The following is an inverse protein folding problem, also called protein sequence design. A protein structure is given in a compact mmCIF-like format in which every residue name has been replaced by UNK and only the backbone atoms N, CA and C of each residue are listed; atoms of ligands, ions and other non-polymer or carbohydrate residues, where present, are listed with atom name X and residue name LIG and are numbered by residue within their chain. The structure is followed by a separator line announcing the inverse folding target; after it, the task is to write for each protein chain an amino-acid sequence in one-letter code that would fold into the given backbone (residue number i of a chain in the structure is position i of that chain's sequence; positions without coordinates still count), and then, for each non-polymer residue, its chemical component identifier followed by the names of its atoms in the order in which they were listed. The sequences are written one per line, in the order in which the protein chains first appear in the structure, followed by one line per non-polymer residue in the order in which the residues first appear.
data_IF_810657825056
#
_entry.id   IF_810657825056
#
_cell.length_a   1.000
_cell.length_b   1.000
_cell.length_c   1.000
_cell.angle_alpha   90.00
_cell.angle_beta   90.00
_cell.angle_gamma   90.00
#
_symmetry.space_group_name_H-M   'P 1'
#
loop_
_entity.id
_entity.type
_entity.pdbx_description
1 polymer ?
#
# COMPACT_ATOMS: atom_id res chain seq x y z
N UNK A 1 0.47 -5.44 14.29
CA UNK A 1 -0.73 -4.43 14.46
C UNK A 1 -1.59 -4.84 15.98
N UNK A 2 -1.81 -3.51 16.83
CA UNK A 2 -2.54 -3.64 17.61
C UNK A 2 -4.63 -3.60 16.96
N UNK A 3 -5.27 -4.45 17.42
CA UNK A 3 -6.84 -4.14 17.11
C UNK A 3 -7.04 -3.21 17.23
N UNK A 4 -7.94 -2.13 16.32
CA UNK A 4 -8.38 -1.16 16.93
C UNK A 4 -8.01 0.14 16.94
N UNK A 5 -6.43 0.12 16.66
CA UNK A 5 -5.36 1.35 16.53
C UNK A 5 -5.48 1.76 14.81
N UNK A 6 -4.86 2.86 14.83
CA UNK A 6 -4.71 3.40 13.89
C UNK A 6 -2.93 3.69 13.47
N UNK A 7 -2.70 3.57 12.20
CA UNK A 7 -0.86 3.41 11.76
C UNK A 7 -0.86 4.34 11.06
N UNK A 8 -0.13 5.77 11.13
CA UNK A 8 0.47 6.28 9.89
C UNK A 8 1.75 5.25 9.15
N UNK A 9 1.48 5.43 7.74
CA UNK A 9 2.98 4.52 7.31
C UNK A 9 3.31 5.43 6.21
N UNK A 10 4.38 5.79 5.98
CA UNK A 10 4.93 6.46 5.18
C UNK A 10 5.73 6.07 3.94
N UNK A 11 4.64 5.76 3.10
CA UNK A 11 5.33 4.87 2.12
C UNK A 11 6.62 6.08 0.73
N UNK A 12 7.61 5.31 0.71
CA UNK A 12 8.57 6.76 -0.13
C UNK A 12 8.91 4.84 -1.63
N UNK A 13 8.93 5.22 -2.68
CA UNK A 13 9.70 4.94 -3.64
C UNK A 13 10.71 5.09 -4.24
N UNK A 14 11.60 4.06 -3.33
CA UNK A 14 13.59 4.25 -3.63
C UNK A 14 13.68 3.37 -4.71
N UNK A 15 13.09 2.62 -5.38
CA UNK A 15 13.54 1.74 -6.16
C UNK A 15 14.11 2.10 -7.32
N UNK A 16 15.40 1.46 -8.38
CA UNK A 16 15.90 2.23 -9.62
C UNK A 16 14.80 2.23 -11.04
N UNK A 17 14.16 1.09 -11.12
CA UNK A 17 13.43 0.92 -12.51
C UNK A 17 11.80 0.12 -11.82
N UNK A 18 11.20 0.98 -10.69
CA UNK A 18 10.54 0.14 -10.59
C UNK A 18 9.18 1.13 -9.99
N UNK A 19 7.48 1.15 -10.40
CA UNK A 19 6.53 1.02 -10.43
C UNK A 19 5.25 0.48 -9.51
N UNK A 20 5.49 0.84 -8.19
CA UNK A 20 5.21 -0.31 -7.35
C UNK A 20 3.15 -0.20 -7.44
N UNK A 21 2.32 -1.11 -7.55
CA UNK A 21 1.19 -1.46 -6.55
C UNK A 21 1.35 -1.77 -4.97
N UNK A 22 1.14 -0.69 -4.41
CA UNK A 22 1.69 -1.07 -2.44
C UNK A 22 0.20 -1.67 -2.15
N UNK A 23 -0.35 -2.08 -1.21
CA UNK A 23 -1.84 -2.42 -0.64
C UNK A 23 -1.38 -3.71 0.56
N UNK A 24 -1.99 -3.65 1.33
CA UNK A 24 -2.06 -4.43 2.56
C UNK A 24 -3.74 -5.04 2.45
N UNK A 25 -3.63 -6.46 2.32
CA UNK A 25 -4.87 -7.67 2.19
C UNK A 25 -5.47 -7.51 2.79
N UNK A 26 -6.62 -7.17 2.65
CA UNK A 26 -8.30 -6.46 3.82
C UNK A 26 -8.40 -5.70 4.14
N UNK A 27 -7.20 -4.63 4.12
CA UNK A 27 -7.27 -3.55 4.92
C UNK A 27 -7.34 -2.81 3.71
N UNK A 28 -7.91 -1.45 4.20
CA UNK A 28 -8.18 -0.14 3.52
C UNK A 28 -7.22 0.59 3.74
N UNK A 29 -6.83 1.77 2.92
CA UNK A 29 -5.56 2.45 2.92
C UNK A 29 -6.13 3.73 3.30
N UNK A 30 -5.89 5.19 4.14
CA UNK A 30 -6.49 6.01 3.84
C UNK A 30 -5.45 7.05 3.39
N UNK A 31 -5.96 7.70 1.85
CA UNK A 31 -4.67 8.74 1.98
C UNK A 31 -4.51 9.76 2.09
N UNK A 32 -3.40 10.73 2.98
CA UNK A 32 -3.91 11.81 3.51
C UNK A 32 -2.58 13.01 2.74
N UNK A 33 -1.56 12.91 2.27
CA UNK A 33 -0.72 13.39 1.77
C UNK A 33 -0.18 12.77 0.22
N UNK A 34 0.48 13.18 -0.56
CA UNK A 34 0.87 12.91 -1.40
C UNK A 34 2.13 14.21 -1.94
N UNK A 35 3.45 13.34 -1.67
CA UNK A 35 5.05 13.94 -1.10
C UNK A 35 4.49 14.85 -0.40
N UNK A 36 5.14 15.85 -0.26
CA UNK A 36 5.28 16.86 1.08
C UNK A 36 3.57 17.80 1.15
N UNK A 37 2.63 17.48 0.06
CA UNK A 37 1.09 18.23 -0.06
C UNK A 37 0.80 17.34 0.85
N UNK A 38 -0.50 17.86 1.89
CA UNK A 38 -1.22 17.57 2.36
C UNK A 38 -2.53 17.36 1.33
N UNK A 39 -3.27 16.69 1.06
CA UNK A 39 -4.64 16.19 0.85
C UNK A 39 -5.58 15.78 1.76
N UNK A 40 -6.92 16.14 0.53
CA UNK A 40 -8.16 15.78 1.19
C UNK A 40 -8.05 13.82 1.43
N UNK A 41 -8.60 13.75 2.42
CA UNK A 41 -8.47 12.20 2.30
C UNK A 41 -9.16 11.41 1.72
N UNK A 42 -8.90 10.26 0.89
CA UNK A 42 -9.57 9.33 0.34
C UNK A 42 -9.08 7.88 0.53
N UNK A 43 -10.18 6.88 0.40
CA UNK A 43 -10.11 5.96 0.68
C UNK A 43 -9.06 4.87 -0.55
N UNK A 44 -8.43 3.73 -0.51
CA UNK A 44 -8.48 3.11 -1.91
C UNK A 44 -8.19 1.59 -1.29
N UNK A 45 -8.05 0.84 -1.73
CA UNK A 45 -7.43 -0.55 -1.59
C UNK A 45 -5.94 -1.00 -2.00
N UNK A 46 -5.50 -0.28 -2.68
CA UNK A 46 -4.46 -0.13 -3.37
C UNK A 46 -3.65 1.03 -3.69
N UNK A 47 -2.21 1.61 -4.23
CA UNK A 47 -1.79 3.02 -4.19
C UNK A 47 -0.67 2.62 -5.22
N UNK A 48 -1.17 3.41 -6.84
CA UNK A 48 0.38 3.33 -7.64
C UNK A 48 1.28 4.38 -6.98
N UNK A 49 2.66 3.92 -6.77
CA UNK A 49 3.76 4.89 -6.26
C UNK A 49 4.63 4.40 -7.31
N UNK A 50 4.81 5.85 -7.99
CA UNK A 50 6.15 5.67 -9.05
C UNK A 50 7.37 6.12 -8.44
N UNK A 51 8.82 6.06 -9.22
CA UNK A 51 10.14 6.31 -8.07
C UNK A 51 10.20 7.93 -7.62
N UNK A 52 10.89 8.16 -6.72
CA UNK A 52 10.50 9.26 -5.97
C UNK A 52 9.08 9.77 -5.26
N UNK A 53 8.20 9.06 -5.09
CA UNK A 53 6.81 9.82 -5.09
C UNK A 53 6.53 9.54 -3.39
N UNK A 54 6.19 10.04 -3.08
CA UNK A 54 5.95 9.59 -1.72
C UNK A 54 4.48 10.09 -1.08
N UNK A 55 3.65 8.61 -0.24
CA UNK A 55 2.31 8.72 0.50
C UNK A 55 2.39 8.73 1.63
N UNK A 56 1.90 9.25 2.16
CA UNK A 56 1.23 8.90 3.38
C UNK A 56 -0.11 8.65 3.76
N UNK A 57 -0.50 7.49 4.34
CA UNK A 57 -1.64 6.55 4.20
C UNK A 57 -1.70 6.27 5.98
N UNK A 58 -3.36 6.77 6.37
CA UNK A 58 -3.81 5.82 7.69
C UNK A 58 -3.82 4.39 7.08
N UNK A 59 -3.81 3.54 8.12
CA UNK A 59 -4.44 2.08 8.35
C UNK A 59 -4.60 1.84 9.51
N UNK A 60 -6.05 1.80 9.55
CA UNK A 60 -6.85 1.17 10.60
C UNK A 60 -6.59 -0.16 11.01
N UNK A 61 -6.40 -0.77 12.15
CA UNK A 61 -6.39 -2.22 12.37
C UNK A 61 -7.69 -2.81 12.73
N UNK A 62 -8.19 -2.68 11.50
CA UNK A 62 -9.75 -2.73 11.90
C UNK A 62 -10.82 -4.40 11.52
N UNK A 63 -9.47 -4.94 11.12
CA UNK A 63 -9.73 -6.53 10.11
C UNK A 63 -9.53 -7.57 11.65
N UNK A 64 -10.04 -8.69 11.68
CA UNK A 64 -9.58 -9.62 12.29
C UNK A 64 -8.70 -10.53 12.72
N UNK A 65 -7.98 -10.94 14.27
CA UNK A 65 -6.81 -11.47 14.63
C UNK A 65 -5.94 -12.47 13.95
N UNK A 66 -5.19 -12.16 12.71
CA UNK A 66 -4.83 -12.68 11.62
C UNK A 66 -3.38 -12.19 11.25
N UNK A 67 -2.83 -12.64 10.34
CA UNK A 67 -1.84 -12.45 9.42
C UNK A 67 -2.03 -11.90 8.53
N UNK A 68 -1.28 -11.03 7.93
CA UNK A 68 -2.14 -10.34 6.25
C UNK A 68 -0.98 -9.99 5.28
N UNK A 69 -0.92 -10.08 4.01
CA UNK A 69 0.15 -10.01 3.43
C UNK A 69 0.19 -8.61 2.90
N UNK A 70 1.65 -7.91 3.22
CA UNK A 70 1.57 -6.13 2.64
C UNK A 70 2.41 -6.86 1.22
N UNK A 71 2.03 -6.35 0.13
CA UNK A 71 2.40 -6.13 -1.08
C UNK A 71 3.11 -5.44 -1.71
N UNK A 72 4.28 -5.65 -2.39
CA UNK A 72 4.69 -4.17 -3.23
C UNK A 72 4.83 -4.65 -4.47
N UNK A 73 3.60 -5.02 -5.31
CA UNK A 73 3.54 -5.52 -6.87
C UNK A 73 4.53 -4.68 -7.73
N UNK A 74 5.29 -4.71 -8.58
CA UNK A 74 5.65 -4.55 -9.42
C UNK A 74 4.65 -3.76 -10.69
N UNK A 75 4.40 -3.42 -10.97
CA UNK A 75 3.39 -2.62 -11.99
C UNK A 75 4.33 -2.91 -13.68
N UNK A 76 4.15 -3.98 -14.31
CA UNK A 76 5.07 -5.26 -15.53
C UNK A 76 4.95 -4.21 -16.37
N UNK A 77 3.89 -3.31 -16.59
CA UNK A 77 3.79 -2.62 -17.59
C UNK A 77 5.06 -1.53 -17.99
N UNK A 78 5.68 -1.58 -17.33
CA UNK A 78 6.85 -0.57 -17.08
C UNK A 78 7.86 -0.69 -16.05
N UNK A 79 8.03 -2.35 -15.21
CA UNK A 79 8.80 -2.49 -14.57
C UNK A 79 8.87 -4.08 -15.32
N UNK A 80 10.78 -4.48 -15.00
CA UNK A 80 10.69 -5.88 -15.36
C UNK A 80 11.53 -6.68 -13.97
N UNK A 81 10.64 -7.08 -13.43
CA UNK A 81 11.07 -8.04 -12.25
C UNK A 81 11.18 -9.37 -12.57
N UNK A 82 11.45 -10.26 -11.93
CA UNK A 82 11.06 -12.00 -12.07
C UNK A 82 10.21 -12.30 -11.00
N UNK A 83 10.12 -11.90 -9.76
CA UNK A 83 9.74 -12.11 -8.68
C UNK A 83 8.53 -10.89 -8.28
N UNK A 84 7.84 -11.00 -9.22
CA UNK A 84 6.17 -9.90 -9.36
C UNK A 84 5.45 -10.23 -8.13
N UNK A 85 5.41 -11.15 -7.66
CA UNK A 85 4.07 -11.65 -6.66
C UNK A 85 4.91 -11.81 -5.34
N UNK A 86 6.17 -11.89 -5.21
CA UNK A 86 7.16 -12.51 -4.19
C UNK A 86 7.96 -11.15 -3.15
N UNK A 87 7.16 -10.13 -4.30
CA UNK A 87 7.84 -8.55 -2.83
C UNK A 87 6.80 -8.53 -2.15
N UNK A 88 6.79 -9.34 -0.94
CA UNK A 88 6.45 -8.98 0.21
C UNK A 88 6.40 -9.06 1.78
N UNK A 89 5.85 -8.47 2.68
CA UNK A 89 5.77 -8.41 3.76
C UNK A 89 4.74 -9.03 4.63
N UNK A 90 4.84 -8.94 6.17
CA UNK A 90 3.82 -9.49 7.03
C UNK A 90 3.07 -8.83 7.74
N UNK A 91 1.73 -8.21 7.71
CA UNK A 91 1.30 -7.39 9.39
C UNK A 91 0.45 -8.18 9.53
N UNK A 92 1.14 -8.50 10.87
CA UNK A 92 0.71 -9.55 12.40
C UNK A 92 -0.40 -9.13 13.36
N UNK A 93 -1.25 -9.60 13.41
CA UNK A 93 -2.25 -8.65 14.77
C UNK A 93 -1.16 -9.42 15.94
N UNK A 94 -1.06 -10.71 16.04
CA UNK A 94 -0.93 -11.19 17.06
C UNK A 94 0.87 -11.43 17.02
N UNK A 95 1.55 -10.96 17.58
CA UNK A 95 3.25 -10.42 17.47
C UNK A 95 3.63 -11.91 17.88
N UNK A 96 3.39 -12.69 18.31
CA UNK A 96 3.62 -13.69 18.65
C UNK A 96 3.76 -15.28 17.33
N UNK A 97 2.85 -14.60 16.39
CA UNK A 97 2.27 -15.79 15.47
C UNK A 97 3.80 -15.80 14.27
N UNK A 98 4.42 -17.01 14.13
CA UNK A 98 5.40 -17.07 13.36
C UNK A 98 4.46 -17.91 12.09
N UNK A 99 3.39 -18.11 11.53
CA UNK A 99 2.83 -18.29 10.31
C UNK A 99 2.57 -17.19 9.17
N UNK A 100 3.19 -17.69 7.88
CA UNK A 100 2.58 -17.15 7.00
C UNK A 100 1.27 -16.97 6.79
N UNK A 101 1.24 -15.40 6.40
CA UNK A 101 -0.73 -15.02 5.83
C UNK A 101 -1.28 -15.90 4.60
N UNK A 102 -2.24 -16.20 5.04
CA UNK A 102 -2.56 -16.83 3.72
C UNK A 102 -4.12 -16.35 2.82
N UNK A 103 -4.09 -14.85 2.99
CA UNK A 103 -4.77 -13.50 2.36
C UNK A 103 -4.34 -13.88 1.04
N UNK A 104 -5.32 -13.50 0.03
CA UNK A 104 -5.86 -13.15 -1.52
C UNK A 104 -5.17 -11.83 -1.61
N UNK A 105 -4.33 -11.62 -3.02
CA UNK A 105 -4.00 -10.66 -3.64
C UNK A 105 -5.50 -9.73 -3.87
N UNK A 106 -5.98 -8.33 -3.43
CA UNK A 106 -6.94 -7.67 -4.08
C UNK A 106 -6.63 -7.52 -5.85
N UNK A 107 -8.26 -7.39 -5.83
CA UNK A 107 -7.65 -7.02 -7.27
C UNK A 107 -7.17 -5.44 -8.03
N UNK A 108 -6.32 -5.18 -8.40
CA UNK A 108 -5.67 -4.31 -9.47
C UNK A 108 -5.49 -4.22 -10.39
N UNK A 109 -5.80 -2.98 -11.41
CA UNK A 109 -5.17 -2.89 -12.89
C UNK A 109 -3.38 -2.76 -13.03
N UNK A 110 -2.95 -3.53 -13.58
CA UNK A 110 -1.38 -3.21 -13.53
C UNK A 110 -1.48 -2.40 -14.80
N UNK A 111 -0.80 -1.35 -14.52
CA UNK A 111 -0.59 0.09 -15.35
C UNK A 111 0.28 0.67 -14.37
N UNK A 112 0.57 2.04 -15.27
CA UNK A 112 1.94 2.86 -14.86
C UNK A 112 1.31 4.48 -14.65
N UNK A 113 0.03 4.88 -13.85
CA UNK A 113 -0.50 5.91 -13.96
C UNK A 113 -0.04 6.36 -11.98
N UNK A 114 -0.15 7.01 -12.07
CA UNK A 114 -0.71 7.59 -10.69
C UNK A 114 -1.99 7.66 -10.78
N UNK A 115 -1.71 7.76 -9.16
CA UNK A 115 -3.68 8.04 -8.56
C UNK A 115 -4.06 8.68 -9.36
N UNK A 116 -5.30 8.91 -9.11
CA UNK A 116 -6.27 9.99 -10.01
C UNK A 116 -5.56 11.40 -9.31
N UNK A 117 -5.99 11.97 -10.27
CA UNK A 117 -5.78 13.62 -10.18
C UNK A 117 -6.93 14.08 -9.26
N UNK A 118 -8.29 13.24 -9.90
CA UNK A 118 -9.67 13.39 -8.71
C UNK A 118 -9.44 13.76 -7.61
N UNK A 119 -8.34 12.74 -6.70
CA UNK A 119 -8.61 12.14 -5.49
C UNK A 119 -7.26 13.08 -5.10
N UNK A 120 -6.31 13.58 -5.65
CA UNK A 120 -4.75 14.49 -5.45
C UNK A 120 -5.18 15.79 -4.89
N UNK A 121 -6.18 16.17 -4.35
CA UNK A 121 -6.57 17.23 -4.08
C UNK A 121 -6.40 18.24 -2.79
N UNK A 122 -5.21 19.20 -3.03
CA UNK A 122 -4.78 19.55 -1.45
C UNK A 122 -5.78 20.25 -0.43
N UNK A 123 -5.39 20.21 0.51
CA UNK A 123 -6.13 21.05 1.44
C UNK A 123 -5.60 22.31 1.68
N UNK A 124 -5.38 22.99 1.08
CA UNK A 124 -4.57 24.36 0.97
C UNK A 124 -5.07 25.16 -0.51
#
# INVERSE_FOLDING_TARGET
FEAGKSYRMRLVNGAIDTMWKFMIDNHTLEVISADFVPINPYNTSSISIGIGQRYDVIVRANQATDNYWLRAVPELTCSSNENTLDIKGIVRYDSSSTADPTTEIGTYMDNCLDESMSDLVPVV
#
